data_IF_967921161360
#
_entry.id   IF_967921161360
#
_cell.length_a   1.000
_cell.length_b   1.000
_cell.length_c   1.000
_cell.angle_alpha   90.00
_cell.angle_beta   90.00
_cell.angle_gamma   90.00
#
_symmetry.space_group_name_H-M   'P 1'
#
loop_
_entity.id
_entity.type
_entity.pdbx_description
1 polymer ?
#
# COMPACT_ATOMS: atom_id res chain seq x y z
N UNK A 1 -8.07 47.18 5.37
CA UNK A 1 -7.61 45.56 5.77
C UNK A 1 -7.92 44.90 6.37
N UNK A 2 -9.62 44.92 6.06
CA UNK A 2 -10.31 44.15 6.39
C UNK A 2 -11.03 42.68 5.34
N UNK A 3 -10.78 43.34 3.68
CA UNK A 3 -11.29 42.50 2.44
C UNK A 3 -10.31 41.46 2.70
N UNK A 4 -9.37 41.08 2.38
CA UNK A 4 -8.41 39.95 2.43
C UNK A 4 -8.68 38.78 3.92
N UNK A 5 -9.28 39.05 4.64
CA UNK A 5 -9.65 38.12 5.93
C UNK A 5 -11.02 37.57 5.11
N UNK A 6 -11.50 38.42 4.80
CA UNK A 6 -13.20 37.98 3.79
C UNK A 6 -12.68 37.24 3.45
N UNK A 7 -11.88 37.03 2.26
CA UNK A 7 -11.71 35.97 0.75
C UNK A 7 -11.04 34.74 1.57
N UNK A 8 -10.32 35.16 2.42
CA UNK A 8 -9.27 33.94 3.02
C UNK A 8 -10.11 33.30 3.74
N UNK A 9 -11.26 33.74 4.64
CA UNK A 9 -12.14 32.87 5.43
C UNK A 9 -13.30 32.26 4.45
N UNK A 10 -13.58 32.81 3.39
CA UNK A 10 -14.12 32.45 2.37
C UNK A 10 -13.50 31.10 1.41
N UNK A 11 -12.67 31.37 1.42
CA UNK A 11 -12.22 30.44 0.63
C UNK A 11 -11.82 29.20 1.39
N UNK A 12 -11.29 29.53 2.58
CA UNK A 12 -11.35 28.08 3.65
C UNK A 12 -13.02 27.57 3.95
N UNK A 13 -13.64 28.47 4.23
CA UNK A 13 -15.17 27.95 4.45
C UNK A 13 -15.69 26.71 3.25
N UNK A 14 -15.67 27.08 1.94
CA UNK A 14 -15.62 26.56 0.82
C UNK A 14 -14.66 25.29 0.40
N UNK A 15 -13.30 25.24 0.63
CA UNK A 15 -12.52 23.84 1.01
C UNK A 15 -12.64 23.25 1.70
N UNK A 16 -13.56 23.61 3.16
CA UNK A 16 -13.23 22.71 4.11
C UNK A 16 -15.10 22.15 4.17
N UNK A 17 -15.62 22.69 3.65
CA UNK A 17 -16.99 22.45 2.89
C UNK A 17 -17.35 21.16 1.91
N UNK A 18 -16.07 20.99 0.93
CA UNK A 18 -15.98 20.72 0.03
C UNK A 18 -15.07 18.95 0.71
N UNK A 19 -14.69 19.16 1.73
CA UNK A 19 -13.94 17.86 2.37
C UNK A 19 -14.89 17.67 2.88
N UNK A 20 -15.98 17.91 3.77
CA UNK A 20 -16.86 17.92 4.78
C UNK A 20 -17.63 16.79 3.68
N UNK A 21 -18.28 16.83 2.57
CA UNK A 21 -19.13 16.50 1.28
C UNK A 21 -18.85 15.55 0.69
N UNK A 22 -16.70 15.45 0.44
CA UNK A 22 -16.11 14.30 0.16
C UNK A 22 -16.19 13.33 1.32
N UNK A 23 -15.95 13.32 2.28
CA UNK A 23 -16.01 12.58 3.48
C UNK A 23 -17.57 11.96 3.53
N UNK A 24 -18.46 12.74 3.52
CA UNK A 24 -20.00 12.49 3.48
C UNK A 24 -19.98 11.54 2.30
N UNK A 25 -19.94 11.61 1.37
CA UNK A 25 -20.09 10.87 0.07
C UNK A 25 -19.59 9.27 0.42
N UNK A 26 -18.20 9.46 0.61
CA UNK A 26 -17.28 8.23 0.74
C UNK A 26 -17.89 7.46 2.03
N UNK A 27 -18.50 7.80 3.38
CA UNK A 27 -19.53 7.55 4.14
C UNK A 27 -21.02 7.09 3.33
N UNK A 28 -21.70 7.72 2.78
CA UNK A 28 -22.86 7.14 2.01
C UNK A 28 -22.89 6.38 1.25
N UNK A 29 -21.24 5.99 0.52
CA UNK A 29 -21.33 4.60 -0.34
C UNK A 29 -20.85 3.14 0.29
N UNK A 30 -20.58 3.20 1.80
CA UNK A 30 -20.24 2.44 2.56
C UNK A 30 -21.15 1.19 2.02
N UNK A 31 -20.80 0.39 1.70
CA UNK A 31 -21.72 -1.04 1.28
C UNK A 31 -21.36 -1.41 2.36
N UNK A 32 -22.28 -2.23 3.16
CA UNK A 32 -22.51 -3.31 4.09
C UNK A 32 -21.30 -4.09 4.03
N UNK A 33 -20.56 -4.91 3.03
CA UNK A 33 -19.75 -5.12 2.84
C UNK A 33 -18.59 -4.73 3.08
N UNK A 34 -17.66 -3.44 2.98
CA UNK A 34 -17.04 -2.77 3.26
C UNK A 34 -16.86 -2.74 4.89
N UNK A 35 -17.99 -2.56 4.86
CA UNK A 35 -17.66 -2.20 6.91
C UNK A 35 -17.54 -4.16 7.65
N UNK A 36 -18.12 -4.54 7.04
CA UNK A 36 -17.86 -5.84 7.38
C UNK A 36 -16.34 -6.38 7.12
N UNK A 37 -15.69 -5.61 5.89
CA UNK A 37 -14.46 -6.27 5.81
C UNK A 37 -13.96 -4.88 6.43
N UNK A 38 -13.83 -4.02 7.10
CA UNK A 38 -13.02 -2.92 7.95
C UNK A 38 -12.83 -3.69 9.04
N UNK A 39 -14.31 -4.09 9.56
CA UNK A 39 -14.41 -4.88 11.37
C UNK A 39 -13.43 -6.18 10.96
N UNK A 40 -13.34 -7.17 9.79
CA UNK A 40 -12.62 -8.20 9.74
C UNK A 40 -10.97 -7.58 9.94
N UNK A 41 -10.72 -6.71 9.09
CA UNK A 41 -9.47 -6.20 9.09
C UNK A 41 -8.37 -5.53 10.33
N UNK A 42 -9.89 -4.96 11.01
CA UNK A 42 -8.99 -4.35 12.29
C UNK A 42 -8.97 -5.74 13.53
N UNK A 43 -10.03 -6.62 13.20
CA UNK A 43 -9.75 -7.86 14.20
C UNK A 43 -8.87 -8.72 14.16
N UNK A 44 -8.31 -8.95 12.63
CA UNK A 44 -7.48 -9.85 12.60
C UNK A 44 -6.17 -8.92 12.77
N UNK A 45 -5.87 -8.06 12.62
CA UNK A 45 -4.44 -7.31 13.19
C UNK A 45 -4.73 -7.38 14.36
N UNK A 46 -5.40 -7.47 15.25
CA UNK A 46 -5.32 -7.36 16.77
C UNK A 46 -4.77 -8.35 17.69
N UNK A 47 -4.04 -8.69 18.37
CA UNK A 47 -3.64 -9.02 19.54
C UNK A 47 -4.94 -9.90 20.00
N UNK A 48 -6.06 -9.46 20.54
CA UNK A 48 -7.09 -9.86 20.88
C UNK A 48 -8.25 -11.35 20.06
N UNK A 49 -7.87 -11.12 18.86
CA UNK A 49 -8.20 -12.61 18.25
C UNK A 49 -7.49 -13.77 18.86
N UNK A 50 -6.06 -13.69 18.77
CA UNK A 50 -4.88 -15.29 19.13
C UNK A 50 -5.55 -15.44 20.69
N UNK A 51 -5.86 -14.06 21.70
CA UNK A 51 -6.13 -14.99 23.37
C UNK A 51 -7.30 -15.53 23.38
N UNK A 52 -8.58 -15.03 22.39
CA UNK A 52 -9.62 -15.27 21.96
C UNK A 52 -9.92 -16.56 21.76
N UNK A 53 -8.47 -17.48 20.70
CA UNK A 53 -8.79 -18.59 19.89
C UNK A 53 -8.24 -19.16 21.30
N UNK A 54 -7.07 -19.42 22.03
CA UNK A 54 -6.08 -19.70 22.53
C UNK A 54 -7.15 -20.01 23.97
N UNK A 55 -7.93 -19.33 24.47
CA UNK A 55 -9.12 -19.49 25.52
C UNK A 55 -9.92 -20.46 24.71
N UNK A 56 -10.47 -20.66 23.95
CA UNK A 56 -11.36 -21.45 23.15
C UNK A 56 -10.87 -23.05 22.89
N UNK A 57 -9.85 -22.68 22.12
CA UNK A 57 -9.08 -24.06 22.20
C UNK A 57 -8.97 -24.95 23.82
N UNK A 58 -8.48 -23.95 24.31
CA UNK A 58 -8.02 -24.35 26.02
C UNK A 58 -8.84 -24.26 26.81
N UNK A 59 -9.94 -24.34 26.60
CA UNK A 59 -11.30 -24.51 27.06
C UNK A 59 -11.82 -25.69 27.06
N UNK A 60 -12.16 -25.82 25.48
CA UNK A 60 -12.11 -27.18 24.61
C UNK A 60 -11.69 -28.40 25.20
N UNK A 61 -10.12 -28.20 24.65
CA UNK A 61 -9.12 -29.14 25.45
C UNK A 61 -9.53 -29.94 27.18
N UNK A 62 -9.39 -28.99 28.24
CA UNK A 62 -10.01 -28.96 29.30
C UNK A 62 -11.31 -29.68 29.49
N UNK A 63 -12.45 -29.39 28.75
CA UNK A 63 -13.41 -29.95 28.92
C UNK A 63 -13.26 -30.95 28.48
N UNK A 64 -12.44 -31.84 27.48
CA UNK A 64 -12.20 -33.01 27.12
C UNK A 64 -11.09 -33.90 27.86
N UNK A 65 -10.46 -33.09 28.45
CA UNK A 65 -9.14 -34.17 29.80
C UNK A 65 -9.85 -34.47 30.70
N UNK A 66 -11.25 -34.09 31.07
CA UNK A 66 -11.45 -34.63 31.61
C UNK A 66 -11.77 -33.78 33.44
N UNK A 67 -11.44 -32.74 33.18
CA UNK A 67 -11.65 -31.88 34.18
C UNK A 67 -13.11 -31.28 34.57
N UNK A 68 -13.65 -31.80 33.70
CA UNK A 68 -15.20 -31.20 33.94
C UNK A 68 -15.92 -32.92 33.75
N UNK A 69 -15.35 -33.70 34.11
CA UNK A 69 -16.19 -35.24 34.18
C UNK A 69 -17.52 -34.78 34.77
N UNK A 70 -18.38 -34.31 34.05
CA UNK A 70 -20.13 -34.13 33.89
C UNK A 70 -20.84 -35.69 34.17
N UNK A 71 -20.76 -36.44 35.06
CA UNK A 71 -21.40 -37.75 34.82
C UNK A 71 -21.93 -38.51 34.32
N UNK A 72 -22.74 -37.81 32.88
CA UNK A 72 -23.88 -38.51 31.71
C UNK A 72 -23.11 -38.30 30.64
N UNK A 73 -22.13 -37.72 29.94
CA UNK A 73 -21.67 -37.14 28.71
C UNK A 73 -20.69 -38.13 28.02
N UNK A 74 -20.86 -39.42 27.42
CA UNK A 74 -19.89 -40.14 26.70
C UNK A 74 -19.24 -38.94 26.03
N UNK A 75 -17.49 -39.55 26.29
CA UNK A 75 -16.56 -38.59 25.50
C UNK A 75 -16.63 -37.53 23.91
N UNK A 76 -16.97 -36.41 24.17
CA UNK A 76 -17.27 -35.95 22.49
C UNK A 76 -16.50 -35.80 21.87
N UNK A 77 -15.54 -35.74 22.33
CA UNK A 77 -14.37 -36.30 21.08
C UNK A 77 -13.41 -36.35 21.87
N UNK A 78 -12.78 -37.87 21.86
CA UNK A 78 -11.89 -38.87 22.58
C UNK A 78 -10.37 -38.10 21.89
N UNK A 79 -9.40 -38.56 22.53
CA UNK A 79 -7.97 -38.16 22.24
C UNK A 79 -7.49 -39.08 20.88
N UNK A 80 -7.66 -38.61 19.76
CA UNK A 80 -6.90 -37.13 19.36
C UNK A 80 -7.72 -36.18 18.78
N UNK A 81 -9.23 -35.65 19.01
CA UNK A 81 -10.08 -34.42 19.26
C UNK A 81 -9.95 -34.24 17.29
N UNK A 82 -10.41 -35.46 16.79
CA UNK A 82 -11.09 -35.79 15.24
C UNK A 82 -11.77 -34.59 15.32
N UNK A 83 -12.82 -34.05 15.77
CA UNK A 83 -13.94 -33.25 15.63
C UNK A 83 -12.83 -31.52 15.75
N UNK A 84 -12.35 -31.39 16.46
CA UNK A 84 -11.88 -30.13 17.08
C UNK A 84 -10.83 -29.83 15.41
N UNK A 85 -10.54 -30.85 15.14
CA UNK A 85 -9.00 -30.80 13.96
C UNK A 85 -9.97 -30.68 12.64
N UNK A 86 -11.08 -31.44 12.33
CA UNK A 86 -12.01 -30.70 10.91
C UNK A 86 -12.42 -29.23 11.27
N UNK A 87 -12.64 -28.88 12.59
CA UNK A 87 -13.47 -27.71 12.47
C UNK A 87 -12.36 -26.84 12.07
N UNK A 88 -11.23 -26.73 12.85
CA UNK A 88 -9.70 -26.18 12.96
C UNK A 88 -9.36 -25.76 11.74
N UNK A 89 -9.70 -26.73 10.83
CA UNK A 89 -8.77 -27.44 9.31
C UNK A 89 -9.63 -26.28 8.67
N UNK A 90 -10.93 -26.65 8.89
CA UNK A 90 -12.12 -25.53 8.01
C UNK A 90 -11.66 -23.84 7.97
N UNK A 91 -11.67 -23.94 9.65
CA UNK A 91 -11.38 -22.31 10.27
C UNK A 91 -10.16 -21.40 9.70
N UNK A 92 -9.16 -22.40 9.29
CA UNK A 92 -8.06 -22.02 8.70
C UNK A 92 -7.98 -21.36 7.26
N UNK A 93 -8.91 -22.02 6.55
CA UNK A 93 -9.08 -21.31 5.48
C UNK A 93 -9.70 -19.91 5.27
N UNK A 94 -10.62 -19.98 6.16
CA UNK A 94 -11.74 -18.46 6.06
C UNK A 94 -10.83 -17.55 6.82
N UNK A 95 -9.96 -17.85 7.40
CA UNK A 95 -8.89 -17.26 8.71
C UNK A 95 -7.79 -16.47 7.45
N UNK A 96 -6.95 -17.29 6.28
CA UNK A 96 -5.82 -17.44 5.58
C UNK A 96 -7.39 -16.44 4.30
N UNK A 97 -8.33 -16.73 3.90
CA UNK A 97 -8.59 -15.83 3.04
C UNK A 97 -9.19 -14.41 3.65
N UNK A 98 -9.29 -14.50 4.87
CA UNK A 98 -9.70 -12.75 5.29
C UNK A 98 -8.43 -12.41 5.61
N UNK A 99 -7.55 -12.90 6.08
CA UNK A 99 -5.91 -12.50 5.87
C UNK A 99 -5.59 -11.62 4.76
N UNK A 100 -6.00 -12.65 3.78
CA UNK A 100 -5.10 -11.91 2.41
C UNK A 100 -6.03 -11.08 1.79
N UNK A 101 -7.51 -10.93 1.87
CA UNK A 101 -8.46 -10.08 1.68
C UNK A 101 -7.55 -8.77 2.52
N UNK A 102 -7.51 -9.03 3.98
CA UNK A 102 -7.40 -7.86 4.62
C UNK A 102 -5.75 -6.86 4.51
N UNK A 103 -4.74 -8.07 3.76
CA UNK A 103 -3.39 -8.00 3.05
C UNK A 103 -3.59 -6.93 2.28
N UNK A 104 -4.62 -7.85 0.85
CA UNK A 104 -4.46 -7.27 -0.70
C UNK A 104 -4.92 -5.33 -0.38
N UNK A 105 -6.31 -5.16 0.98
CA UNK A 105 -6.45 -3.83 0.74
C UNK A 105 -5.62 -3.23 1.55
N UNK A 106 -4.49 -3.18 2.35
CA UNK A 106 -3.68 -2.16 3.20
C UNK A 106 -2.63 -2.21 2.55
N UNK A 107 -2.02 -3.57 1.33
CA UNK A 107 -1.56 -3.00 0.30
C UNK A 107 -2.07 -2.18 -1.08
N UNK A 108 -3.11 -1.85 -1.24
CA UNK A 108 -3.82 -1.12 -1.93
C UNK A 108 -4.06 0.46 -1.27
N UNK A 109 -4.15 0.40 -0.08
CA UNK A 109 -4.03 1.44 0.50
C UNK A 109 -2.84 2.15 0.60
N UNK A 110 -1.48 1.47 0.81
CA UNK A 110 -0.66 1.56 1.17
C UNK A 110 0.45 2.38 -0.51
N UNK A 111 -0.34 1.82 -1.70
CA UNK A 111 0.15 1.99 -2.88
C UNK A 111 0.02 3.50 -3.41
N UNK A 112 -1.32 3.35 -2.65
CA UNK A 112 -1.74 4.84 -3.06
C UNK A 112 -1.15 6.01 -2.25
N UNK A 113 -0.75 5.76 -0.74
CA UNK A 113 0.02 6.45 0.03
C UNK A 113 0.98 6.74 -0.50
N UNK A 114 1.88 5.96 -1.06
CA UNK A 114 3.38 6.17 -1.60
C UNK A 114 3.14 6.51 -3.07
N UNK A 115 2.49 6.87 -3.86
CA UNK A 115 2.33 7.36 -5.23
C UNK A 115 1.59 9.25 -4.50
N UNK A 116 0.88 9.20 -3.80
CA UNK A 116 0.66 10.72 -2.88
C UNK A 116 1.82 10.97 -2.53
N UNK A 117 2.70 10.65 -1.41
CA UNK A 117 3.55 10.89 -1.17
C UNK A 117 4.56 11.44 -2.32
N UNK A 118 5.32 10.49 -3.19
CA UNK A 118 5.77 11.15 -4.43
C UNK A 118 5.61 12.29 -5.33
N UNK A 119 4.32 12.46 -5.35
CA UNK A 119 3.93 13.64 -6.22
C UNK A 119 4.38 15.15 -5.16
N UNK A 120 3.91 14.92 -3.68
CA UNK A 120 4.22 15.85 -2.78
C UNK A 120 5.59 16.16 -2.92
N UNK A 121 6.37 14.91 -2.83
CA UNK A 121 8.27 15.07 -2.89
C UNK A 121 8.14 15.99 -4.07
N UNK A 122 8.10 15.77 -5.17
CA UNK A 122 8.24 16.18 -6.48
C UNK A 122 7.83 17.49 -6.89
N UNK A 123 6.48 18.11 -5.99
CA UNK A 123 6.10 19.63 -6.21
C UNK A 123 7.15 20.31 -5.14
N UNK A 124 7.67 19.34 -4.01
CA UNK A 124 8.67 20.03 -2.89
C UNK A 124 10.01 20.27 -3.44
N UNK A 125 10.50 19.40 -4.42
CA UNK A 125 11.38 19.86 -5.24
C UNK A 125 11.54 20.67 -6.19
N UNK A 126 10.20 20.62 -7.40
CA UNK A 126 10.07 21.96 -8.25
C UNK A 126 10.20 23.26 -6.95
N UNK A 127 9.70 23.11 -6.25
CA UNK A 127 9.37 24.67 -5.30
C UNK A 127 10.57 24.85 -5.26
N UNK A 128 11.47 23.85 -4.30
CA UNK A 128 12.75 24.77 -4.00
C UNK A 128 13.58 24.54 -5.21
N UNK A 129 13.71 24.16 -6.58
CA UNK A 129 14.66 24.86 -7.36
C UNK A 129 13.56 25.79 -7.73
N UNK A 130 12.83 26.51 -7.97
CA UNK A 130 12.01 27.61 -8.39
C UNK A 130 12.82 28.82 -7.36
N UNK A 131 12.75 28.41 -6.11
CA UNK A 131 13.08 29.26 -5.01
C UNK A 131 14.65 29.64 -4.87
N UNK A 132 15.50 28.63 -5.42
CA UNK A 132 17.09 28.47 -5.83
C UNK A 132 17.07 29.70 -6.87
N UNK A 133 16.33 29.34 -7.81
CA UNK A 133 16.62 30.08 -9.15
C UNK A 133 16.34 31.45 -8.85
N UNK A 134 15.29 31.95 -8.35
CA UNK A 134 14.74 33.29 -7.58
C UNK A 134 16.11 34.11 -6.58
N UNK A 135 16.39 33.18 -5.78
CA UNK A 135 17.22 34.00 -4.81
C UNK A 135 18.85 33.81 -5.97
N UNK A 136 18.83 33.26 -7.20
CA UNK A 136 19.98 33.29 -7.90
C UNK A 136 19.62 34.95 -8.91
N UNK A 137 18.82 34.88 -9.09
CA UNK A 137 18.53 36.11 -10.01
C UNK A 137 18.66 37.56 -9.07
N UNK A 138 18.30 37.08 -7.99
CA UNK A 138 18.37 38.30 -7.05
C UNK A 138 19.76 38.72 -6.98
N UNK A 139 20.41 38.12 -6.14
CA UNK A 139 21.78 37.75 -6.38
C UNK A 139 22.59 38.44 -7.30
N UNK A 140 22.38 38.21 -8.42
CA UNK A 140 22.80 38.55 -9.91
C UNK A 140 22.39 40.17 -9.78
N UNK A 141 21.20 40.57 -9.45
CA UNK A 141 20.89 42.10 -9.41
C UNK A 141 21.68 42.54 -8.17
N UNK A 142 21.59 42.05 -7.38
CA UNK A 142 22.68 42.20 -6.19
C UNK A 142 24.03 42.54 -7.04
N UNK A 143 24.84 42.03 -7.07
CA UNK A 143 26.01 42.49 -7.85
C UNK A 143 26.51 42.92 -8.57
N UNK A 144 25.21 43.42 -9.82
CA UNK A 144 25.47 44.82 -10.42
C UNK A 144 25.18 46.05 -9.89
N UNK A 145 24.37 45.71 -8.49
CA UNK A 145 24.53 47.13 -7.74
C UNK A 145 25.58 47.59 -6.79
N UNK A 146 26.57 46.48 -6.61
CA UNK A 146 27.81 46.49 -5.57
C UNK A 146 28.86 46.01 -6.31
N UNK A 147 29.75 46.53 -6.88
CA UNK A 147 30.99 46.28 -7.57
C UNK A 147 31.69 45.52 -6.72
N UNK A 148 31.93 45.23 -5.12
CA UNK A 148 32.65 44.61 -4.13
C UNK A 148 31.99 43.09 -4.03
N UNK A 149 30.53 42.81 -4.44
CA UNK A 149 29.90 41.40 -4.00
C UNK A 149 30.47 40.27 -5.06
N UNK A 150 31.59 39.99 -4.96
CA UNK A 150 32.35 38.69 -5.61
C UNK A 150 31.18 37.32 -5.19
N UNK A 151 30.23 37.08 -5.63
CA UNK A 151 29.41 35.50 -5.18
C UNK A 151 30.26 34.67 -6.12
N UNK A 152 31.25 34.22 -5.64
CA UNK A 152 32.01 32.97 -5.98
C UNK A 152 30.78 32.09 -6.98
N UNK A 153 30.85 31.82 -7.75
CA UNK A 153 29.97 31.05 -8.63
C UNK A 153 30.44 29.38 -7.66
N UNK A 154 29.44 28.83 -6.88
CA UNK A 154 29.65 27.89 -6.12
C UNK A 154 29.19 26.74 -7.29
N UNK A 155 29.78 25.62 -7.48
CA UNK A 155 29.87 25.24 -8.42
C UNK A 155 28.53 23.68 -7.63
N UNK A 156 28.34 23.63 -6.32
CA UNK A 156 27.74 22.58 -5.98
C UNK A 156 26.12 23.02 -5.90
N UNK A 157 25.73 24.68 -5.93
CA UNK A 157 24.34 25.41 -6.72
C UNK A 157 23.88 25.01 -7.70
N UNK A 158 25.09 24.80 -9.00
CA UNK A 158 24.43 24.52 -10.09
C UNK A 158 24.34 23.09 -10.57
N UNK A 159 25.04 22.35 -9.62
CA UNK A 159 24.35 20.79 -9.86
C UNK A 159 23.44 20.54 -8.62
N UNK A 160 23.15 21.56 -8.36
CA UNK A 160 21.31 20.96 -7.61
C UNK A 160 20.36 21.64 -8.83
N UNK A 161 20.72 22.36 -9.46
CA UNK A 161 20.02 22.68 -10.84
C UNK A 161 19.68 21.53 -11.76
N UNK A 162 19.76 20.20 -11.03
CA UNK A 162 19.56 19.04 -11.95
C UNK A 162 18.59 18.22 -11.12
N UNK A 163 17.68 18.96 -11.09
CA UNK A 163 16.30 18.34 -10.30
C UNK A 163 15.29 18.09 -11.74
N UNK A 164 15.19 16.91 -12.63
CA UNK A 164 14.31 16.52 -13.45
C UNK A 164 13.02 17.04 -13.16
N UNK A 165 12.33 17.58 -14.18
CA UNK A 165 10.99 17.87 -13.96
C UNK A 165 10.18 17.02 -13.46
N UNK A 166 8.99 17.17 -12.62
CA UNK A 166 8.61 15.62 -11.96
C UNK A 166 8.17 15.09 -13.50
N UNK A 167 7.50 15.44 -14.33
CA UNK A 167 6.88 15.13 -15.58
C UNK A 167 8.11 13.90 -16.32
N UNK A 168 9.39 14.61 -16.60
CA UNK A 168 9.73 13.55 -16.79
C UNK A 168 10.57 12.58 -15.88
N UNK A 169 10.97 12.67 -14.51
CA UNK A 169 10.75 11.56 -13.79
C UNK A 169 9.49 10.33 -13.35
N UNK A 170 8.41 11.03 -13.62
CA UNK A 170 6.96 10.08 -14.06
C UNK A 170 7.36 9.15 -15.62
N UNK A 171 7.71 10.38 -16.46
CA UNK A 171 7.91 9.58 -17.98
C UNK A 171 9.00 8.44 -17.91
N UNK A 172 10.21 8.59 -17.33
CA UNK A 172 11.40 7.41 -16.92
C UNK A 172 10.60 6.40 -16.23
N UNK A 173 10.07 6.67 -15.19
CA UNK A 173 9.32 6.03 -14.24
C UNK A 173 8.70 4.72 -15.12
N UNK A 174 7.62 5.61 -15.87
CA UNK A 174 6.50 4.68 -16.35
C UNK A 174 7.33 4.58 -17.82
N UNK A 175 8.10 4.60 -18.51
CA UNK A 175 8.90 4.09 -19.28
C UNK A 175 9.91 2.85 -19.15
N UNK A 176 10.32 2.85 -17.51
CA UNK A 176 11.11 1.73 -16.98
C UNK A 176 10.29 0.79 -16.36
N UNK A 177 9.24 1.07 -15.87
CA UNK A 177 8.26 0.28 -15.46
C UNK A 177 7.22 -0.81 -16.97
N UNK A 178 7.20 -0.05 -17.97
CA UNK A 178 6.65 -0.50 -18.94
C UNK A 178 7.79 -1.65 -19.55
N UNK A 179 9.21 -1.24 -19.88
CA UNK A 179 10.21 -1.55 -20.17
C UNK A 179 10.47 -2.95 -19.52
N UNK A 180 10.45 -3.07 -18.34
CA UNK A 180 10.66 -4.22 -17.56
C UNK A 180 9.12 -4.96 -17.57
N UNK A 181 7.98 -4.81 -17.93
CA UNK A 181 6.51 -5.41 -17.74
C UNK A 181 7.32 -6.43 -19.27
N UNK A 182 7.24 -5.70 -20.41
CA UNK A 182 7.48 -6.52 -21.46
C UNK A 182 8.55 -7.63 -21.33
N UNK A 183 9.69 -7.21 -21.10
CA UNK A 183 10.96 -8.28 -20.90
C UNK A 183 10.29 -9.42 -20.26
N UNK A 184 9.60 -9.40 -18.90
CA UNK A 184 9.02 -10.27 -18.35
C UNK A 184 8.19 -10.99 -18.90
N UNK A 185 7.08 -10.44 -19.61
CA UNK A 185 6.69 -11.29 -21.22
C UNK A 185 7.26 -12.00 -21.72
N UNK A 186 8.57 -11.17 -22.23
CA UNK A 186 9.31 -12.05 -23.31
C UNK A 186 10.04 -12.91 -22.91
N UNK A 187 10.55 -13.12 -21.31
CA UNK A 187 11.08 -14.05 -20.74
C UNK A 187 9.93 -15.20 -20.76
N UNK A 188 9.29 -14.69 -19.89
CA UNK A 188 7.97 -16.44 -20.09
C UNK A 188 6.82 -16.81 -21.53
N UNK A 189 7.59 -15.75 -22.17
CA UNK A 189 6.96 -16.65 -23.61
C UNK A 189 7.91 -17.83 -24.26
N UNK A 190 9.02 -17.07 -24.09
CA UNK A 190 10.14 -18.03 -24.38
C UNK A 190 11.04 -19.16 -23.92
N UNK A 191 10.49 -19.19 -22.48
CA UNK A 191 10.29 -20.31 -21.86
C UNK A 191 9.12 -21.15 -21.53
N UNK A 192 8.09 -21.00 -22.02
CA UNK A 192 6.88 -21.38 -22.16
C UNK A 192 6.98 -22.27 -23.82
N UNK A 193 7.44 -21.42 -24.82
CA UNK A 193 8.09 -21.93 -25.82
C UNK A 193 8.95 -23.11 -25.98
N UNK A 194 10.04 -22.84 -25.27
CA UNK A 194 11.25 -24.18 -25.25
C UNK A 194 10.72 -25.03 -24.23
N UNK A 195 9.71 -25.07 -23.41
CA UNK A 195 9.10 -26.29 -22.80
C UNK A 195 8.18 -27.14 -23.58
N UNK A 196 7.83 -26.27 -24.21
CA UNK A 196 5.89 -27.30 -25.56
C UNK A 196 7.24 -27.82 -26.79
N UNK A 197 8.40 -27.15 -27.30
CA UNK A 197 9.82 -27.99 -27.98
C UNK A 197 9.97 -29.11 -27.58
N UNK A 198 10.45 -28.95 -26.25
CA UNK A 198 11.31 -29.90 -25.49
C UNK A 198 10.06 -31.34 -25.12
N UNK A 199 8.79 -30.66 -24.89
CA UNK A 199 8.15 -32.07 -24.90
C UNK A 199 7.66 -32.58 -26.09
N UNK A 200 7.19 -31.73 -27.25
CA UNK A 200 7.03 -32.32 -28.29
C UNK A 200 8.45 -33.38 -29.07
N UNK A 201 8.93 -32.61 -28.86
CA UNK A 201 10.56 -33.79 -28.69
C UNK A 201 10.59 -35.11 -28.33
N UNK A 202 10.46 -35.40 -27.09
CA UNK A 202 10.28 -36.54 -25.95
C UNK A 202 9.15 -37.07 -26.72
N UNK A 203 7.91 -36.67 -26.83
CA UNK A 203 6.63 -37.45 -27.48
C UNK A 203 7.09 -37.92 -29.25
N UNK A 204 7.60 -37.07 -29.78
CA UNK A 204 7.93 -37.80 -31.16
C UNK A 204 9.12 -38.98 -30.77
N UNK A 205 9.65 -39.22 -30.05
CA UNK A 205 10.80 -40.22 -29.57
C UNK A 205 10.40 -41.62 -29.36
N UNK A 206 8.97 -41.72 -28.76
CA UNK A 206 8.36 -42.73 -27.90
C UNK A 206 7.48 -43.21 -29.17
N UNK A 207 7.10 -43.07 -30.41
CA UNK A 207 6.35 -43.41 -31.30
C UNK A 207 7.21 -43.97 -32.84
N UNK A 208 8.59 -44.31 -32.84
CA UNK A 208 8.73 -44.63 -33.84
C UNK A 208 10.36 -45.81 -33.56
#
# INVERSE_FOLDING_TARGET
MSDENFSQSEILRKNISAVIEMQNKAERSRTFQTRIADLITAFFGSMAFVYVHAIWFGLWILLNIGLVHIHYISEFDPFPFQLLTMIVSLEAIFLSTFVLISQNRSQELSERRAELDLHVNLLAEQKAAKVLDMLQEIAQQLDHLHDDFSLKHDPEAEALKVSPEPQEVLDVIEKTVNAKSKDVKRVAEEQGGRRKEKKSREDGRDEG
#
